data_IF_994540923765
#
_entry.id   IF_994540923765
#
_cell.length_a   1.000
_cell.length_b   1.000
_cell.length_c   1.000
_cell.angle_alpha   90.00
_cell.angle_beta   90.00
_cell.angle_gamma   90.00
#
_symmetry.space_group_name_H-M   'P 1'
#
loop_
_entity.id
_entity.type
_entity.pdbx_description
1 polymer ?
#
# COMPACT_ATOMS: atom_id res chain seq x y z
N UNK A 1 -25.66 7.33 42.29
CA UNK A 1 -25.30 6.90 40.73
C UNK A 1 -24.27 7.64 39.70
N UNK A 2 -24.84 8.84 39.46
CA UNK A 2 -24.19 9.57 38.34
C UNK A 2 -22.70 9.86 38.96
N UNK A 3 -22.67 10.55 40.32
CA UNK A 3 -21.38 10.71 40.73
C UNK A 3 -20.49 9.95 40.54
N UNK A 4 -20.57 8.40 41.40
CA UNK A 4 -20.03 7.70 41.10
C UNK A 4 -19.56 7.02 39.92
N UNK A 5 -20.06 7.34 38.63
CA UNK A 5 -19.80 7.09 36.99
C UNK A 5 -18.54 7.88 36.43
N UNK A 6 -19.02 9.26 37.03
CA UNK A 6 -17.96 10.17 36.75
C UNK A 6 -16.85 9.84 37.81
N UNK A 7 -16.90 9.99 39.29
CA UNK A 7 -15.46 9.29 39.76
C UNK A 7 -14.54 7.99 39.02
N UNK A 8 -15.84 7.19 38.09
CA UNK A 8 -15.01 5.80 38.05
C UNK A 8 -14.39 6.93 35.99
N UNK A 9 -14.66 7.56 35.66
CA UNK A 9 -14.25 7.72 34.16
C UNK A 9 -13.05 9.02 34.65
N UNK A 10 -13.04 10.08 35.98
CA UNK A 10 -12.04 10.30 35.92
C UNK A 10 -11.14 10.01 36.89
N UNK A 11 -11.25 8.77 37.16
CA UNK A 11 -10.10 8.18 37.84
C UNK A 11 -9.23 6.93 36.63
N UNK A 12 -9.97 6.79 35.52
CA UNK A 12 -9.85 6.02 34.21
C UNK A 12 -8.74 7.27 33.87
N UNK A 13 -9.32 8.46 33.36
CA UNK A 13 -8.29 9.61 32.99
C UNK A 13 -7.17 10.10 33.31
N UNK A 14 -6.86 9.57 34.95
CA UNK A 14 -6.52 9.85 35.53
C UNK A 14 -4.92 8.83 35.46
N UNK A 15 -5.43 7.75 34.65
CA UNK A 15 -4.57 6.27 34.92
C UNK A 15 -4.58 5.88 36.61
N UNK A 16 -5.80 6.25 37.45
CA UNK A 16 -5.85 5.39 38.58
C UNK A 16 -6.47 4.30 37.99
N UNK A 17 -6.36 3.29 37.56
CA UNK A 17 -6.99 1.91 36.94
C UNK A 17 -7.71 1.26 38.18
N UNK A 18 -6.71 0.93 39.54
CA UNK A 18 -7.03 -0.09 40.18
C UNK A 18 -8.92 1.13 41.16
N UNK A 19 -8.45 1.69 40.86
CA UNK A 19 -9.58 2.90 41.66
C UNK A 19 -10.79 2.72 40.89
N UNK A 20 -10.09 3.30 39.73
CA UNK A 20 -11.47 3.16 38.33
C UNK A 20 -12.30 1.99 38.23
N UNK A 21 -11.73 0.86 38.58
CA UNK A 21 -12.32 -0.46 38.40
C UNK A 21 -13.05 -0.25 40.08
N UNK A 22 -12.33 -0.50 41.24
CA UNK A 22 -13.46 -0.59 42.16
C UNK A 22 -14.16 0.49 42.38
N UNK A 23 -14.50 1.53 41.19
CA UNK A 23 -15.68 2.80 41.53
C UNK A 23 -17.01 1.92 40.45
N UNK A 24 -16.59 1.37 39.56
CA UNK A 24 -17.47 0.67 38.21
C UNK A 24 -17.86 -0.11 39.07
N UNK A 25 -17.32 -0.92 39.73
CA UNK A 25 -17.90 -2.10 40.31
C UNK A 25 -18.95 -1.84 41.54
N UNK A 26 -18.68 -0.90 42.07
CA UNK A 26 -19.18 -0.56 43.37
C UNK A 26 -20.75 0.96 42.76
N UNK A 27 -20.90 0.95 41.21
CA UNK A 27 -21.55 1.08 40.44
C UNK A 27 -22.70 0.08 40.34
N UNK A 28 -22.02 -0.93 40.12
CA UNK A 28 -22.93 -1.86 39.44
C UNK A 28 -23.40 -3.13 40.60
N UNK A 29 -22.54 -2.79 41.75
CA UNK A 29 -23.53 -3.15 43.02
C UNK A 29 -24.50 -2.15 43.86
N UNK A 30 -24.64 -1.34 43.33
CA UNK A 30 -25.55 -0.05 44.02
C UNK A 30 -26.84 -0.05 42.98
N UNK A 31 -26.74 -0.40 41.47
CA UNK A 31 -27.83 -0.80 41.12
C UNK A 31 -28.58 -1.80 40.89
N UNK A 32 -27.77 -2.88 41.61
CA UNK A 32 -28.31 -4.34 41.87
C UNK A 32 -29.06 -4.44 43.38
N UNK A 33 -28.73 -3.22 43.89
CA UNK A 33 -29.37 -3.20 44.87
C UNK A 33 -30.46 -2.48 45.15
N UNK A 34 -30.31 -1.66 44.03
CA UNK A 34 -31.75 -0.53 43.93
C UNK A 34 -32.49 -1.92 42.82
N UNK A 35 -32.32 -2.67 42.16
CA UNK A 35 -33.26 -3.47 40.99
C UNK A 35 -34.07 -4.13 42.41
N UNK A 36 -33.38 -4.85 43.64
CA UNK A 36 -33.65 -5.85 44.48
C UNK A 36 -34.55 -5.37 45.08
N UNK A 37 -34.48 -3.77 45.36
CA UNK A 37 -35.34 -2.78 46.37
C UNK A 37 -36.63 -2.90 45.17
N UNK A 38 -36.50 -3.19 44.06
CA UNK A 38 -38.04 -2.93 43.13
C UNK A 38 -38.19 -1.73 42.25
N UNK A 39 -36.91 -0.52 42.81
CA UNK A 39 -36.78 0.55 42.41
C UNK A 39 -35.58 -0.01 40.75
N UNK A 40 -36.52 0.36 39.43
CA UNK A 40 -35.81 0.06 38.38
C UNK A 40 -35.56 1.56 37.70
N UNK A 41 -34.48 1.82 36.92
CA UNK A 41 -33.99 3.22 36.24
C UNK A 41 -34.20 2.45 34.49
N UNK A 42 -34.63 4.02 34.24
CA UNK A 42 -35.22 3.68 32.84
C UNK A 42 -34.40 3.58 31.70
N UNK A 43 -32.52 3.67 32.16
CA UNK A 43 -31.40 3.44 31.40
C UNK A 43 -30.34 2.61 31.97
N UNK A 44 -31.22 1.45 32.73
CA UNK A 44 -30.17 0.74 33.81
C UNK A 44 -29.18 -0.27 32.59
N UNK A 45 -29.63 -0.59 31.62
CA UNK A 45 -29.10 -1.48 30.46
C UNK A 45 -27.34 -0.56 30.31
N UNK A 46 -28.10 0.42 29.92
CA UNK A 46 -27.13 1.51 29.24
C UNK A 46 -26.16 1.72 30.57
N UNK A 47 -26.50 1.93 31.25
CA UNK A 47 -25.31 2.38 33.06
C UNK A 47 -24.69 1.13 33.36
N UNK A 48 -24.95 -0.47 32.77
CA UNK A 48 -24.57 -1.62 33.44
C UNK A 48 -23.61 -1.86 31.80
N UNK A 49 -24.16 -1.64 30.96
CA UNK A 49 -23.06 -1.67 30.20
C UNK A 49 -22.19 -1.18 29.66
N UNK A 50 -22.17 0.34 30.42
CA UNK A 50 -20.96 1.60 30.47
C UNK A 50 -20.28 0.95 31.51
N UNK A 51 -20.80 0.63 33.28
CA UNK A 51 -19.67 0.76 33.97
C UNK A 51 -18.82 -0.76 33.87
N UNK A 52 -20.06 -1.72 33.40
CA UNK A 52 -18.31 -3.50 32.81
C UNK A 52 -17.54 -2.58 31.73
N UNK A 53 -18.22 -2.11 30.89
CA UNK A 53 -16.95 -1.83 29.79
C UNK A 53 -15.77 -0.59 30.90
N UNK A 54 -16.45 0.28 31.45
CA UNK A 54 -15.16 1.14 31.87
C UNK A 54 -14.48 0.26 32.84
N UNK A 55 -14.53 -0.69 33.84
CA UNK A 55 -14.47 -2.00 34.67
C UNK A 55 -12.89 -2.78 33.50
N UNK A 56 -13.93 -3.01 32.40
CA UNK A 56 -12.67 -4.13 31.63
C UNK A 56 -11.66 -2.93 30.85
N UNK A 57 -12.01 -2.36 30.36
CA UNK A 57 -10.85 -1.01 30.26
C UNK A 57 -9.77 -0.77 31.15
N UNK A 58 -10.45 -0.43 32.60
CA UNK A 58 -9.48 -0.49 33.50
C UNK A 58 -8.77 -1.83 33.96
N UNK A 59 -9.12 -2.84 33.75
CA UNK A 59 -8.59 -4.35 34.15
C UNK A 59 -7.47 -4.98 32.96
N UNK A 60 -7.74 -4.24 31.46
CA UNK A 60 -6.97 -4.29 30.45
C UNK A 60 -6.06 -3.47 30.40
N UNK A 61 -5.51 -2.16 31.26
CA UNK A 61 -4.72 -1.09 31.60
C UNK A 61 -4.05 -1.79 32.61
N UNK A 62 -4.51 -2.41 33.64
CA UNK A 62 -3.82 -3.43 34.86
C UNK A 62 -2.94 -4.95 33.95
N UNK A 63 -3.74 -5.03 33.11
CA UNK A 63 -3.13 -6.24 32.56
C UNK A 63 -4.07 -7.94 33.00
N UNK A 64 -5.05 -7.45 33.78
CA UNK A 64 -6.01 -8.47 34.59
C UNK A 64 -7.12 -8.93 33.00
N UNK A 65 -6.22 -9.84 32.16
CA UNK A 65 -7.03 -10.32 31.36
C UNK A 65 -8.52 -11.47 31.81
N UNK A 66 -8.49 -11.94 32.91
CA UNK A 66 -9.36 -12.69 33.10
C UNK A 66 -10.76 -11.74 34.29
N UNK A 67 -10.77 -10.86 34.52
CA UNK A 67 -11.04 -9.49 35.05
C UNK A 67 -11.86 -8.98 33.48
N UNK A 68 -11.05 -8.51 32.84
CA UNK A 68 -11.65 -7.79 31.01
C UNK A 68 -12.56 -8.64 31.13
N UNK A 69 -12.43 -9.81 30.27
CA UNK A 69 -13.40 -10.70 29.64
C UNK A 69 -14.35 -10.75 30.62
N UNK A 70 -14.67 -11.16 31.46
CA UNK A 70 -15.43 -11.26 32.52
C UNK A 70 -16.59 -9.74 32.57
N UNK A 71 -16.04 -8.80 32.92
CA UNK A 71 -16.76 -7.57 32.35
C UNK A 71 -16.73 -7.72 31.22
N UNK A 72 -16.21 -7.41 29.89
CA UNK A 72 -16.17 -7.07 28.53
C UNK A 72 -17.68 -8.40 28.01
N UNK A 73 -17.80 -9.81 28.36
CA UNK A 73 -19.15 -10.38 28.32
C UNK A 73 -20.28 -9.86 28.83
N UNK A 74 -20.18 -9.30 29.78
CA UNK A 74 -21.39 -8.77 30.93
C UNK A 74 -21.99 -7.35 30.00
N UNK A 75 -20.84 -6.55 29.66
CA UNK A 75 -20.90 -5.34 28.75
C UNK A 75 -21.52 -5.68 27.81
N UNK A 76 -21.30 -6.63 26.79
CA UNK A 76 -21.57 -7.03 25.51
C UNK A 76 -23.59 -7.39 25.66
N UNK A 77 -23.48 -8.28 26.49
CA UNK A 77 -25.03 -8.76 26.84
C UNK A 77 -25.95 -7.65 27.02
N UNK A 78 -25.73 -7.02 28.01
CA UNK A 78 -26.25 -5.80 28.77
C UNK A 78 -26.28 -4.26 27.42
N UNK A 79 -25.20 -4.48 26.26
CA UNK A 79 -25.37 -3.44 25.16
C UNK A 79 -26.38 -4.36 24.44
N UNK A 80 -26.55 -5.41 24.27
CA UNK A 80 -27.13 -6.47 23.40
C UNK A 80 -29.04 -5.92 23.31
N UNK A 81 -29.13 -5.19 24.59
CA UNK A 81 -30.61 -4.55 24.78
C UNK A 81 -30.49 -3.11 23.91
N UNK A 82 -32.13 -3.02 23.44
CA UNK A 82 -32.21 -1.92 22.44
C UNK A 82 -32.01 -0.89 22.99
N UNK A 83 -32.06 -0.18 24.12
CA UNK A 83 -32.21 0.50 25.19
C UNK A 83 -30.73 1.32 24.83
N UNK A 84 -29.47 -0.32 25.06
CA UNK A 84 -27.96 0.16 24.89
C UNK A 84 -27.11 0.29 23.84
N UNK A 85 -27.98 0.18 22.66
CA UNK A 85 -27.15 -0.29 21.13
C UNK A 85 -26.29 0.92 21.05
N UNK A 86 -26.53 2.02 21.29
CA UNK A 86 -25.31 3.17 21.27
C UNK A 86 -23.99 2.74 21.68
N UNK A 87 -23.77 2.15 23.42
CA UNK A 87 -23.10 1.59 23.72
C UNK A 87 -22.32 0.22 23.11
N UNK A 88 -23.23 -0.41 22.52
CA UNK A 88 -22.42 -1.52 22.34
C UNK A 88 -21.59 -1.54 21.06
N UNK A 89 -21.70 -0.34 19.71
CA UNK A 89 -20.68 0.45 19.07
C UNK A 89 -19.93 0.49 19.59
N UNK A 90 -19.10 1.26 21.22
CA UNK A 90 -18.16 1.12 21.80
C UNK A 90 -17.79 0.33 22.56
N UNK A 91 -18.64 -0.93 22.32
CA UNK A 91 -17.97 -2.35 23.34
C UNK A 91 -17.01 -2.70 22.05
N UNK A 92 -17.89 -2.45 21.20
CA UNK A 92 -17.20 -3.29 19.73
C UNK A 92 -16.14 -2.71 19.51
N UNK A 93 -15.63 -1.29 19.47
CA UNK A 93 -14.63 -0.72 19.13
C UNK A 93 -13.34 -1.55 20.09
N UNK A 94 -13.76 -1.33 21.17
CA UNK A 94 -13.31 -1.13 22.72
C UNK A 94 -12.53 -3.24 22.77
N UNK A 95 -13.07 -3.89 22.01
CA UNK A 95 -13.24 -5.11 22.18
C UNK A 95 -12.18 -5.45 20.78
N UNK A 96 -12.56 -4.54 19.65
CA UNK A 96 -11.31 -4.80 18.29
C UNK A 96 -9.99 -4.31 19.15
N UNK A 97 -9.89 -2.99 19.68
CA UNK A 97 -8.76 -2.58 19.92
C UNK A 97 -7.36 -3.37 20.74
N UNK A 98 -8.94 -3.95 21.89
CA UNK A 98 -8.02 -4.76 23.05
C UNK A 98 -7.36 -6.14 22.39
N UNK A 99 -8.13 -6.31 21.17
CA UNK A 99 -7.57 -7.56 20.30
C UNK A 99 -5.79 -7.14 19.68
N UNK A 100 -5.92 -6.34 19.01
CA UNK A 100 -5.45 -5.63 18.36
C UNK A 100 -3.70 -5.92 19.30
N UNK A 101 -4.33 -5.19 20.68
CA UNK A 101 -2.92 -5.13 21.77
C UNK A 101 -2.56 -6.46 22.34
N UNK A 102 -3.33 -7.21 22.15
CA UNK A 102 -3.07 -8.87 22.41
C UNK A 102 -2.43 -9.43 21.35
N UNK A 103 -2.30 -8.48 20.43
CA UNK A 103 -1.52 -9.32 18.96
C UNK A 103 -2.45 -10.57 18.11
N UNK A 104 -3.79 -10.33 18.23
CA UNK A 104 -4.88 -10.99 17.34
C UNK A 104 -5.64 -10.13 16.41
N UNK A 105 -5.03 -9.65 15.78
CA UNK A 105 -5.82 -8.81 14.34
C UNK A 105 -7.51 -9.70 13.65
N UNK A 106 -7.45 -11.25 13.90
CA UNK A 106 -8.32 -11.93 13.33
C UNK A 106 -9.30 -11.39 14.36
N UNK A 107 -9.53 -11.87 15.22
CA UNK A 107 -10.68 -11.74 16.59
C UNK A 107 -10.94 -9.88 16.35
N UNK A 108 -9.70 -8.97 15.82
CA UNK A 108 -10.09 -7.58 15.78
C UNK A 108 -11.02 -7.66 14.41
N UNK A 109 -10.64 -8.26 13.66
CA UNK A 109 -11.67 -8.05 12.62
C UNK A 109 -13.18 -8.34 12.51
N UNK A 110 -13.12 -9.89 13.60
CA UNK A 110 -14.41 -10.28 13.79
C UNK A 110 -15.55 -9.23 14.47
N UNK A 111 -14.93 -8.49 15.36
CA UNK A 111 -15.39 -7.85 16.34
C UNK A 111 -15.98 -6.16 15.24
N UNK A 112 -15.20 -5.66 14.59
CA UNK A 112 -15.51 -4.86 13.60
C UNK A 112 -15.99 -4.99 12.50
N UNK A 113 -16.34 -6.60 12.10
CA UNK A 113 -17.53 -6.93 11.08
C UNK A 113 -19.06 -6.80 11.44
N UNK A 114 -19.09 -6.66 12.94
CA UNK A 114 -20.21 -6.51 13.54
C UNK A 114 -20.87 -5.23 14.16
N UNK A 115 -19.89 -4.23 13.41
CA UNK A 115 -20.33 -2.75 13.85
C UNK A 115 -21.30 -2.29 12.85
N UNK A 116 -22.57 -1.44 12.70
CA UNK A 116 -23.01 -1.33 12.05
C UNK A 116 -22.60 -0.34 10.69
N UNK A 117 -22.94 -0.13 9.33
CA UNK A 117 -22.10 0.22 8.58
C UNK A 117 -21.97 2.22 8.96
N UNK A 118 -22.96 2.05 9.49
CA UNK A 118 -22.21 3.97 9.62
C UNK A 118 -21.10 4.16 10.52
N UNK A 119 -21.14 3.05 11.96
CA UNK A 119 -19.97 3.15 12.68
C UNK A 119 -19.00 2.91 12.08
N UNK A 120 -18.73 1.81 11.19
CA UNK A 120 -17.64 1.06 10.68
C UNK A 120 -17.05 1.98 9.73
N UNK A 121 -17.73 3.01 9.37
CA UNK A 121 -17.03 4.10 8.37
C UNK A 121 -16.35 5.42 9.09
N UNK A 122 -16.93 5.14 10.58
CA UNK A 122 -15.82 6.29 11.48
C UNK A 122 -14.25 6.01 11.40
N UNK A 123 -13.41 7.09 11.01
CA UNK A 123 -11.87 7.03 11.49
C UNK A 123 -11.41 6.26 12.15
N UNK A 124 -11.79 6.29 13.54
CA UNK A 124 -11.72 5.11 14.52
C UNK A 124 -11.49 3.35 14.01
N UNK A 125 -12.82 3.34 13.95
CA UNK A 125 -13.32 2.02 13.31
C UNK A 125 -12.18 1.33 11.85
N UNK A 126 -11.86 2.69 11.29
CA UNK A 126 -11.36 2.18 9.73
C UNK A 126 -9.48 2.08 10.39
N UNK A 127 -9.07 2.94 11.03
CA UNK A 127 -8.09 2.83 12.01
C UNK A 127 -7.52 1.74 12.33
N UNK A 128 -8.62 0.97 13.18
CA UNK A 128 -8.16 -0.43 13.74
C UNK A 128 -8.60 -1.87 12.67
N UNK A 129 -9.56 -1.30 11.25
CA UNK A 129 -9.76 -2.24 10.36
C UNK A 129 -8.35 -2.24 9.59
N UNK A 130 -7.67 -1.01 9.58
CA UNK A 130 -6.20 -1.04 8.34
C UNK A 130 -5.59 -1.79 9.45
N UNK A 131 -4.82 -1.61 10.38
CA UNK A 131 -4.13 -2.02 11.02
C UNK A 131 -4.15 -3.43 11.40
N UNK A 132 -5.65 -3.97 11.67
CA UNK A 132 -5.66 -5.42 11.53
C UNK A 132 -5.39 -5.78 10.25
N UNK A 133 -5.67 -5.72 9.57
CA UNK A 133 -5.67 -5.98 7.90
C UNK A 133 -4.26 -5.84 7.46
N UNK A 134 -3.04 -5.39 8.18
CA UNK A 134 -1.79 -5.17 7.93
C UNK A 134 -1.18 -6.83 8.14
N UNK A 135 -1.65 -6.34 9.65
CA UNK A 135 -0.88 -8.02 10.28
C UNK A 135 -1.65 -9.08 9.96
N UNK A 136 -2.99 -9.22 9.31
CA UNK A 136 -3.18 -10.45 8.22
C UNK A 136 -2.81 -10.56 7.48
N UNK A 137 -2.34 -9.59 6.83
CA UNK A 137 -1.64 -9.69 5.29
C UNK A 137 -2.85 -9.59 4.06
N UNK A 138 -3.71 -9.09 4.74
CA UNK A 138 -5.22 -9.17 4.01
C UNK A 138 -4.85 -7.82 3.43
N UNK A 139 -3.90 -7.69 1.87
CA UNK A 139 -3.43 -6.28 1.47
C UNK A 139 -4.26 -5.72 0.54
N UNK A 140 -5.67 -6.32 0.26
CA UNK A 140 -6.75 -5.71 -0.84
C UNK A 140 -7.65 -5.17 0.63
N UNK A 141 -8.56 -5.43 1.37
CA UNK A 141 -8.88 -5.32 2.74
C UNK A 141 -8.20 -3.90 3.23
N UNK A 142 -6.87 -4.11 3.23
CA UNK A 142 -5.95 -2.50 3.81
C UNK A 142 -6.09 -1.17 2.51
N UNK A 143 -6.06 -2.08 1.25
CA UNK A 143 -5.77 -0.80 0.59
C UNK A 143 -7.46 -0.43 0.49
N UNK A 144 -8.58 -0.79 0.32
CA UNK A 144 -9.84 -0.20 0.16
C UNK A 144 -10.00 0.27 1.51
N UNK A 145 -9.65 -0.22 2.78
CA UNK A 145 -9.37 0.85 4.08
C UNK A 145 -8.79 1.65 4.04
N UNK A 146 -7.77 2.08 3.51
CA UNK A 146 -7.07 3.17 3.67
C UNK A 146 -7.28 3.93 2.47
N UNK A 147 -8.06 4.11 1.50
CA UNK A 147 -8.55 4.43 0.33
C UNK A 147 -10.01 5.48 0.95
N UNK A 148 -11.00 4.63 2.19
CA UNK A 148 -12.21 5.32 2.95
C UNK A 148 -11.54 6.25 4.16
N UNK A 149 -9.92 5.51 4.16
CA UNK A 149 -9.29 6.69 5.55
C UNK A 149 -9.09 8.00 4.89
N UNK A 150 -8.44 7.75 3.21
CA UNK A 150 -7.78 9.21 2.73
C UNK A 150 -9.51 9.90 2.25
N UNK A 151 -10.30 9.53 1.73
CA UNK A 151 -12.15 10.24 1.32
C UNK A 151 -12.31 10.40 3.02
N UNK A 152 -12.39 10.36 3.78
CA UNK A 152 -12.67 10.56 5.14
C UNK A 152 -11.40 11.53 5.87
N UNK A 153 -10.33 12.28 5.35
CA UNK A 153 -9.70 12.79 6.11
C UNK A 153 -8.63 12.16 7.30
N UNK A 154 -8.77 10.57 7.32
CA UNK A 154 -8.30 10.24 8.18
C UNK A 154 -6.81 9.67 8.37
N UNK A 155 -6.14 9.91 7.18
CA UNK A 155 -4.80 10.12 6.90
C UNK A 155 -4.56 11.47 6.10
N UNK A 156 -3.48 12.07 6.94
CA UNK A 156 -3.04 13.44 5.97
C UNK A 156 -2.99 13.27 4.13
N UNK A 157 -3.45 14.41 3.69
CA UNK A 157 -3.00 14.50 2.45
C UNK A 157 -1.62 14.16 1.58
N UNK A 158 -0.68 14.22 2.41
CA UNK A 158 0.96 14.35 2.24
C UNK A 158 1.11 12.99 2.52
N UNK A 159 0.30 12.05 3.51
CA UNK A 159 1.32 10.85 3.58
C UNK A 159 0.13 9.39 3.17
N UNK A 160 -0.94 10.34 2.49
CA UNK A 160 -2.16 9.02 1.91
C UNK A 160 -1.90 9.01 0.23
N UNK A 161 -0.70 9.08 -0.48
CA UNK A 161 -0.21 8.28 -1.37
C UNK A 161 0.91 7.79 -1.23
N UNK A 162 1.34 8.40 0.02
CA UNK A 162 3.11 7.17 0.02
C UNK A 162 2.14 5.40 0.19
N UNK A 163 1.36 5.93 1.62
CA UNK A 163 0.14 4.15 2.07
C UNK A 163 -0.55 3.90 0.82
N UNK A 164 -1.06 4.26 -0.02
CA UNK A 164 -1.49 3.93 -1.17
C UNK A 164 -0.53 3.09 -2.28
N UNK A 165 0.42 3.91 -2.10
CA UNK A 165 1.37 3.02 -3.18
C UNK A 165 1.84 1.94 -2.23
N UNK A 166 2.45 2.16 -1.25
CA UNK A 166 2.98 1.15 -0.73
C UNK A 166 2.15 -0.92 -0.40
N UNK A 167 0.57 -0.26 -0.60
CA UNK A 167 -0.40 -1.11 -0.70
C UNK A 167 -0.49 -1.80 -2.03
N UNK A 168 -0.57 -0.77 -3.13
CA UNK A 168 -0.53 -1.42 -4.05
C UNK A 168 0.64 -1.98 -4.52
N UNK A 169 2.01 -1.74 -4.59
CA UNK A 169 3.16 -2.64 -4.39
C UNK A 169 2.99 -3.88 -3.61
N UNK A 170 2.51 -3.85 -2.67
CA UNK A 170 2.46 -4.92 -2.18
C UNK A 170 1.90 -5.87 -2.64
N UNK A 171 0.53 -5.11 -2.91
CA UNK A 171 -0.81 -6.39 -4.07
C UNK A 171 -0.46 -6.67 -4.94
N UNK A 172 0.38 -5.87 -5.56
CA UNK A 172 0.80 -7.05 -6.92
C UNK A 172 2.13 -7.83 -6.63
N UNK A 173 2.89 -7.47 -5.63
CA UNK A 173 4.10 -8.68 -5.43
C UNK A 173 3.52 -9.77 -4.79
N UNK A 174 2.68 -9.63 -4.38
CA UNK A 174 2.17 -11.11 -3.82
C UNK A 174 1.28 -12.06 -5.28
N UNK A 175 1.69 -11.70 -5.83
CA UNK A 175 0.45 -12.42 -7.13
C UNK A 175 1.81 -13.60 -7.88
N UNK A 176 1.89 -14.11 -7.73
CA UNK A 176 2.61 -15.54 -8.40
C UNK A 176 2.42 -15.85 -9.90
N UNK A 177 1.31 -15.76 -10.91
CA UNK A 177 0.68 -16.09 -11.66
C UNK A 177 0.68 -14.80 -12.58
N UNK A 178 0.26 -14.67 -14.18
CA UNK A 178 -0.19 -13.57 -14.81
C UNK A 178 -1.33 -12.88 -14.68
N UNK A 179 -2.81 -14.44 -14.29
CA UNK A 179 -3.69 -13.95 -13.86
C UNK A 179 -4.14 -13.55 -12.85
N UNK A 180 -3.16 -13.71 -11.84
CA UNK A 180 -3.54 -13.45 -9.95
C UNK A 180 -3.02 -11.75 -10.40
N UNK A 181 -1.60 -11.47 -11.18
CA UNK A 181 -1.18 -10.10 -11.05
C UNK A 181 -2.13 -8.96 -12.14
N UNK A 182 -2.70 -9.58 -13.31
CA UNK A 182 -3.67 -9.03 -13.65
C UNK A 182 -5.19 -8.49 -12.79
N UNK A 183 -5.77 -9.68 -12.51
CA UNK A 183 -6.82 -9.18 -11.05
C UNK A 183 -6.11 -7.98 -9.97
N UNK A 184 -4.84 -8.08 -9.66
CA UNK A 184 -4.69 -7.52 -8.86
C UNK A 184 -4.63 -5.72 -9.51
N UNK A 185 -3.87 -5.82 -10.57
CA UNK A 185 -4.20 -4.59 -11.39
C UNK A 185 -5.38 -4.21 -11.43
N UNK A 186 -6.42 -4.84 -11.86
CA UNK A 186 -8.00 -4.55 -12.12
C UNK A 186 -8.11 -3.92 -10.31
N UNK A 187 -8.22 -4.59 -9.72
CA UNK A 187 -8.47 -4.08 -8.27
C UNK A 187 -7.70 -2.50 -7.70
N UNK A 188 -6.75 -2.32 -8.89
CA UNK A 188 -6.41 -0.42 -8.41
C UNK A 188 -7.11 0.32 -9.04
N UNK A 189 -7.32 1.52 -8.64
CA UNK A 189 -7.78 2.71 -8.88
C UNK A 189 -7.30 3.32 -10.17
N UNK A 190 -7.52 4.25 -10.69
CA UNK A 190 -7.24 4.65 -12.27
C UNK A 190 -6.18 5.48 -11.71
N UNK A 191 -6.04 6.50 -10.29
CA UNK A 191 -5.00 7.35 -9.59
C UNK A 191 -4.09 6.59 -9.52
N UNK A 192 -3.96 5.31 -8.94
CA UNK A 192 -3.32 4.38 -8.18
C UNK A 192 -2.13 3.53 -9.79
N UNK A 193 -3.14 2.98 -10.48
CA UNK A 193 -2.23 2.85 -11.91
C UNK A 193 -1.47 4.17 -12.18
N UNK A 194 -1.62 5.39 -12.60
CA UNK A 194 -1.26 6.22 -12.79
C UNK A 194 0.13 6.68 -11.71
N UNK A 195 0.61 6.00 -10.85
CA UNK A 195 1.96 6.21 -10.09
C UNK A 195 3.02 5.13 -11.33
N UNK A 196 3.92 6.08 -11.35
CA UNK A 196 4.92 5.63 -11.87
C UNK A 196 5.19 4.36 -11.76
N UNK A 197 5.71 4.62 -9.99
CA UNK A 197 6.49 3.05 -9.31
C UNK A 197 5.31 2.00 -9.48
N UNK A 198 4.29 1.99 -9.60
CA UNK A 198 3.16 0.93 -9.57
C UNK A 198 2.95 0.41 -10.80
N UNK A 199 2.94 1.09 -11.77
CA UNK A 199 2.82 1.06 -13.43
C UNK A 199 4.02 -0.21 -13.61
N UNK A 200 5.41 0.54 -13.08
CA UNK A 200 6.44 -0.39 -13.13
C UNK A 200 6.63 -1.74 -12.53
N UNK A 201 5.94 -1.89 -11.17
CA UNK A 201 5.94 -2.87 -10.88
C UNK A 201 5.22 -3.63 -11.39
N UNK A 202 4.18 -3.49 -11.69
CA UNK A 202 3.24 -4.28 -12.36
C UNK A 202 3.82 -4.62 -13.62
N UNK A 203 4.07 -4.12 -14.93
CA UNK A 203 5.02 -4.39 -15.45
C UNK A 203 6.15 -5.43 -15.34
N UNK A 204 7.20 -4.76 -14.58
CA UNK A 204 8.12 -6.20 -14.04
C UNK A 204 7.42 -7.29 -13.91
N UNK A 205 6.39 -7.47 -12.63
CA UNK A 205 6.19 -8.81 -12.41
C UNK A 205 5.25 -9.58 -13.54
N UNK A 206 4.43 -8.51 -14.63
CA UNK A 206 3.80 -9.54 -15.56
C UNK A 206 4.91 -10.30 -16.12
N UNK A 207 6.19 -9.71 -17.15
CA UNK A 207 7.45 -10.16 -17.48
C UNK A 207 7.68 -11.45 -16.64
N UNK A 208 7.74 -11.07 -14.87
CA UNK A 208 8.87 -11.96 -14.47
C UNK A 208 7.71 -13.23 -14.03
N UNK A 209 6.58 -13.52 -14.15
CA UNK A 209 5.96 -14.32 -14.16
C UNK A 209 5.74 -15.27 -15.81
N UNK A 210 6.41 -14.53 -16.77
CA UNK A 210 5.81 -15.09 -17.83
C UNK A 210 4.63 -14.71 -18.71
N UNK A 211 3.92 -13.37 -18.21
CA UNK A 211 2.74 -13.35 -18.65
C UNK A 211 2.72 -12.67 -20.07
N UNK A 212 1.77 -11.68 -20.44
CA UNK A 212 1.95 -11.11 -21.49
C UNK A 212 2.51 -9.81 -21.84
N UNK A 213 3.57 -9.96 -22.76
CA UNK A 213 4.25 -8.79 -23.15
C UNK A 213 4.03 -7.60 -23.30
N UNK A 214 2.72 -7.68 -24.51
CA UNK A 214 1.98 -6.40 -25.21
C UNK A 214 1.49 -5.51 -23.94
N UNK A 215 0.44 -6.17 -23.06
CA UNK A 215 0.00 -6.02 -21.60
C UNK A 215 0.47 -4.98 -20.62
N UNK A 216 2.00 -6.00 -20.19
CA UNK A 216 2.94 -5.18 -19.48
C UNK A 216 3.30 -3.75 -20.48
N UNK A 217 3.88 -3.76 -21.19
CA UNK A 217 3.76 -2.22 -21.82
C UNK A 217 2.72 -1.28 -21.84
N UNK A 218 1.97 -1.80 -22.48
CA UNK A 218 0.38 -1.26 -22.27
C UNK A 218 -0.18 -0.56 -20.87
N UNK A 219 0.52 -1.10 -19.54
CA UNK A 219 0.67 -0.76 -18.15
C UNK A 219 1.33 0.43 -18.15
N UNK A 220 2.51 0.75 -18.89
CA UNK A 220 3.39 1.78 -18.65
C UNK A 220 2.77 2.69 -19.84
N UNK A 221 2.06 2.70 -20.66
CA UNK A 221 1.54 3.75 -21.36
C UNK A 221 1.55 4.94 -21.11
N UNK A 222 0.54 5.21 -20.24
CA UNK A 222 0.02 6.31 -19.48
C UNK A 222 0.90 7.22 -18.55
N UNK A 223 2.31 6.52 -18.08
CA UNK A 223 3.43 6.73 -17.60
C UNK A 223 4.26 7.36 -18.04
N UNK A 224 4.24 6.60 -19.75
CA UNK A 224 5.20 6.84 -20.37
C UNK A 224 4.31 8.50 -21.29
N UNK A 225 3.48 8.16 -21.05
CA UNK A 225 3.11 9.54 -22.37
C UNK A 225 2.69 10.67 -21.10
N UNK A 226 2.52 10.90 -19.63
CA UNK A 226 2.60 11.78 -18.51
C UNK A 226 4.42 12.35 -18.41
N UNK A 227 4.85 10.63 -18.90
CA UNK A 227 7.01 11.74 -18.76
C UNK A 227 7.02 12.74 -20.09
N UNK A 228 6.48 12.46 -21.23
CA UNK A 228 6.53 13.18 -22.36
C UNK A 228 6.16 14.54 -22.32
N UNK A 229 4.69 14.21 -22.28
CA UNK A 229 3.82 15.40 -22.02
C UNK A 229 4.11 16.56 -20.79
N UNK A 230 5.03 15.97 -20.04
CA UNK A 230 5.01 17.14 -18.81
C UNK A 230 6.24 16.65 -18.34
N UNK A 231 6.83 17.75 -18.30
CA UNK A 231 8.47 17.97 -18.56
C UNK A 231 8.55 17.83 -16.48
N UNK A 232 9.61 17.17 -15.96
CA UNK A 232 9.37 17.34 -14.47
C UNK A 232 8.30 16.39 -13.84
N UNK A 233 7.50 15.64 -14.33
CA UNK A 233 6.23 14.74 -13.93
C UNK A 233 6.83 13.53 -13.27
N UNK A 234 7.65 13.21 -13.57
CA UNK A 234 8.50 12.01 -13.17
C UNK A 234 9.86 12.31 -12.68
N UNK A 235 10.46 11.92 -11.39
CA UNK A 235 11.75 11.91 -10.83
C UNK A 235 13.05 11.18 -11.64
N UNK A 236 14.24 11.69 -11.80
CA UNK A 236 15.21 11.12 -12.88
C UNK A 236 15.03 9.39 -12.43
N UNK A 237 15.03 9.19 -11.29
CA UNK A 237 15.15 7.93 -10.66
C UNK A 237 13.87 7.01 -11.60
N UNK A 238 12.45 7.59 -11.17
CA UNK A 238 11.27 7.29 -11.61
C UNK A 238 11.44 7.06 -13.66
N UNK A 239 12.13 7.85 -14.31
CA UNK A 239 12.64 8.20 -15.69
C UNK A 239 13.23 6.85 -15.89
N UNK A 240 14.50 6.78 -15.22
CA UNK A 240 15.49 5.49 -15.59
C UNK A 240 14.91 3.90 -15.34
N UNK A 241 13.94 3.77 -14.39
CA UNK A 241 12.79 2.86 -13.78
C UNK A 241 11.84 2.61 -15.15
N UNK A 242 11.54 3.74 -15.61
CA UNK A 242 10.43 3.55 -16.80
C UNK A 242 11.16 2.98 -18.17
N UNK A 243 12.95 3.23 -18.34
CA UNK A 243 13.08 3.19 -19.73
C UNK A 243 13.78 2.11 -19.61
N UNK A 244 14.70 1.26 -18.44
CA UNK A 244 14.52 -0.27 -17.98
C UNK A 244 13.57 -1.22 -17.69
N UNK A 245 12.41 -0.57 -17.41
CA UNK A 245 11.11 -1.73 -17.89
C UNK A 245 10.63 -1.84 -19.44
N UNK A 246 10.82 -0.54 -19.99
CA UNK A 246 10.23 -0.59 -21.42
C UNK A 246 11.64 -1.49 -22.26
N UNK A 247 12.67 -1.33 -21.73
CA UNK A 247 14.25 -2.16 -22.25
C UNK A 247 13.89 -3.36 -22.03
N UNK A 248 13.19 -4.02 -21.26
CA UNK A 248 13.04 -4.90 -20.68
C UNK A 248 11.86 -6.02 -21.25
N UNK A 249 11.15 -5.39 -21.37
CA UNK A 249 9.71 -5.50 -22.45
C UNK A 249 10.23 -5.84 -23.97
N UNK A 250 11.01 -5.12 -23.84
CA UNK A 250 11.68 -4.82 -25.55
C UNK A 250 12.42 -6.40 -26.10
N UNK A 251 13.09 -6.45 -24.84
CA UNK A 251 14.41 -7.77 -25.06
C UNK A 251 13.79 -9.22 -25.20
N UNK A 252 12.18 -9.04 -24.44
CA UNK A 252 11.79 -10.45 -24.26
C UNK A 252 10.89 -10.67 -25.24
N UNK A 253 10.22 -9.84 -26.41
CA UNK A 253 8.92 -9.41 -27.41
C UNK A 253 9.90 -10.56 -28.69
N UNK A 254 9.30 -10.89 -29.40
CA UNK A 254 9.44 -11.55 -30.62
C UNK A 254 8.23 -10.90 -31.62
N UNK A 255 8.48 -9.51 -32.67
CA UNK A 255 7.27 -9.08 -33.44
C UNK A 255 7.42 -7.36 -34.04
N UNK A 256 6.38 -7.44 -34.47
CA UNK A 256 5.66 -6.10 -34.88
C UNK A 256 5.29 -4.98 -34.16
N UNK A 257 4.86 -5.30 -32.62
CA UNK A 257 4.86 -4.31 -31.82
C UNK A 257 6.02 -3.27 -31.32
N UNK A 258 7.63 -3.65 -31.71
CA UNK A 258 8.79 -2.85 -31.41
C UNK A 258 8.45 -1.64 -32.20
N UNK A 259 7.71 -1.73 -33.76
CA UNK A 259 7.96 -0.63 -34.81
C UNK A 259 7.22 0.60 -34.32
N UNK A 260 5.61 -0.04 -33.73
CA UNK A 260 5.01 1.59 -32.77
C UNK A 260 5.83 2.06 -31.76
N UNK A 261 6.81 1.13 -31.15
CA UNK A 261 7.44 1.83 -29.62
C UNK A 261 8.43 2.87 -30.12
N UNK A 262 8.81 2.39 -31.77
CA UNK A 262 10.05 2.95 -31.88
C UNK A 262 9.30 4.51 -32.38
N UNK A 263 8.26 4.39 -33.18
CA UNK A 263 7.86 5.72 -33.53
C UNK A 263 7.43 6.68 -32.18
N UNK A 264 6.98 6.05 -31.15
CA UNK A 264 6.47 7.05 -30.03
C UNK A 264 7.95 7.69 -29.45
N UNK A 265 8.88 6.91 -29.46
CA UNK A 265 10.45 6.94 -28.85
C UNK A 265 10.86 7.86 -29.74
N UNK A 266 10.90 8.11 -30.92
CA UNK A 266 11.77 8.95 -31.94
C UNK A 266 10.81 10.17 -31.53
N UNK A 267 9.37 10.51 -32.05
CA UNK A 267 8.35 11.66 -31.67
C UNK A 267 8.77 12.20 -29.82
N UNK A 268 9.01 11.29 -29.14
CA UNK A 268 9.74 11.63 -27.90
C UNK A 268 11.04 12.82 -28.19
N UNK A 269 11.95 11.89 -28.82
CA UNK A 269 13.48 12.34 -29.04
C UNK A 269 13.02 13.77 -29.76
N UNK A 270 12.43 14.29 -31.01
CA UNK A 270 11.94 15.23 -31.40
C UNK A 270 11.60 16.56 -30.78
N UNK A 271 10.87 16.11 -29.24
CA UNK A 271 10.48 17.12 -28.64
C UNK A 271 11.30 17.28 -27.21
N UNK A 272 12.70 16.23 -27.19
CA UNK A 272 13.49 16.34 -26.20
C UNK A 272 15.17 15.50 -26.76
N UNK A 273 15.42 16.68 -27.61
CA UNK A 273 16.52 16.24 -28.52
C UNK A 273 17.77 16.13 -27.44
N UNK A 274 17.97 16.31 -26.45
CA UNK A 274 19.23 16.60 -25.31
C UNK A 274 18.35 15.60 -24.43
N UNK A 275 17.90 14.80 -24.29
CA UNK A 275 17.93 13.35 -23.63
C UNK A 275 18.63 12.23 -23.86
N UNK A 276 19.25 12.26 -23.26
CA UNK A 276 20.57 11.01 -23.75
C UNK A 276 19.77 9.32 -23.50
N UNK A 277 18.72 9.48 -22.21
CA UNK A 277 17.78 8.40 -22.01
C UNK A 277 16.37 7.78 -23.34
N UNK A 278 16.30 8.90 -23.97
CA UNK A 278 15.45 8.55 -24.63
C UNK A 278 16.28 7.94 -26.23
N UNK A 279 17.76 8.88 -26.53
CA UNK A 279 18.12 8.35 -27.32
C UNK A 279 18.87 6.78 -26.69
N UNK A 280 19.10 6.46 -25.66
CA UNK A 280 19.71 5.17 -25.57
C UNK A 280 18.27 4.28 -26.02
N UNK A 281 17.16 4.23 -25.16
CA UNK A 281 15.88 3.81 -25.31
C UNK A 281 15.99 3.62 -26.98
N UNK A 282 15.85 3.89 -27.46
CA UNK A 282 15.83 4.26 -29.25
C UNK A 282 16.80 3.27 -29.74
N UNK A 283 17.98 3.52 -29.20
CA UNK A 283 19.12 2.86 -29.66
C UNK A 283 18.89 1.71 -29.20
N UNK A 284 18.40 1.01 -28.33
CA UNK A 284 17.91 -0.39 -27.83
C UNK A 284 17.34 -0.82 -28.94
N UNK A 285 16.16 -0.11 -28.94
CA UNK A 285 14.41 -0.71 -29.41
C UNK A 285 15.40 -0.68 -30.93
N UNK A 286 16.26 -0.34 -31.81
CA UNK A 286 17.18 -0.01 -33.19
C UNK A 286 17.54 -1.41 -33.38
N UNK A 287 18.50 -2.12 -32.21
CA UNK A 287 18.91 -3.16 -31.68
C UNK A 287 18.05 -4.45 -31.96
N UNK A 288 16.46 -3.93 -31.65
CA UNK A 288 15.83 -5.41 -31.63
C UNK A 288 15.40 -5.62 -32.91
N UNK A 289 15.17 -4.24 -33.13
CA UNK A 289 14.34 -4.35 -34.60
C UNK A 289 15.55 -4.38 -36.07
N UNK A 290 17.05 -4.84 -35.92
CA UNK A 290 17.81 -5.12 -36.08
C UNK A 290 18.54 -3.98 -37.58
N UNK A 291 17.89 -3.01 -36.90
CA UNK A 291 18.32 -1.28 -37.71
C UNK A 291 19.78 -1.32 -37.06
N UNK A 292 21.10 -2.11 -37.34
CA UNK A 292 22.48 -1.93 -36.83
C UNK A 292 23.30 -0.44 -37.48
N UNK A 293 23.17 -0.20 -37.78
CA UNK A 293 23.51 1.49 -38.21
C UNK A 293 23.06 2.76 -37.46
N UNK A 294 21.69 2.65 -37.31
CA UNK A 294 20.93 3.29 -36.33
C UNK A 294 20.85 3.11 -35.18
N UNK A 295 20.98 1.98 -34.67
CA UNK A 295 21.22 1.13 -33.43
C UNK A 295 22.75 2.02 -32.81
N UNK A 296 23.79 1.89 -33.90
CA UNK A 296 24.97 2.15 -33.03
C UNK A 296 25.03 3.72 -32.78
N UNK A 297 24.41 4.32 -33.80
CA UNK A 297 24.94 5.80 -33.88
C UNK A 297 24.06 6.14 -33.02
N UNK A 298 22.76 5.92 -32.27
CA UNK A 298 22.26 6.49 -31.58
C UNK A 298 22.50 5.99 -30.04
N UNK A 299 23.57 4.59 -29.84
CA UNK A 299 24.35 4.41 -28.91
C UNK A 299 25.35 5.29 -28.38
N UNK A 300 26.23 5.35 -29.12
CA UNK A 300 27.23 6.17 -29.25
C UNK A 300 26.79 7.72 -29.01
N UNK A 301 26.10 8.54 -29.60
CA UNK A 301 25.66 9.72 -28.90
C UNK A 301 24.79 10.43 -27.32
N UNK A 302 24.28 9.05 -27.17
CA UNK A 302 23.70 8.87 -25.68
C UNK A 302 25.19 8.86 -24.39
N UNK A 303 25.59 7.98 -25.27
CA UNK A 303 26.76 7.68 -23.89
C UNK A 303 27.63 9.31 -23.27
N UNK A 304 28.25 9.86 -23.74
CA UNK A 304 28.83 11.17 -23.14
C UNK A 304 27.39 11.82 -22.40
N UNK A 305 26.07 11.67 -22.20
CA UNK A 305 25.34 12.48 -21.50
C UNK A 305 24.60 12.00 -20.57
N UNK A 306 24.69 10.17 -20.41
CA UNK A 306 24.22 9.26 -19.90
C UNK A 306 25.11 9.66 -18.45
N UNK A 307 24.13 9.73 -17.39
CA UNK A 307 24.37 9.70 -15.82
C UNK A 307 23.68 8.90 -15.10
N UNK A 308 23.38 7.69 -15.58
CA UNK A 308 23.09 6.27 -14.90
C UNK A 308 23.76 5.25 -15.43
N UNK A 309 24.75 4.39 -14.01
CA UNK A 309 25.76 3.81 -14.78
C UNK A 309 25.02 2.26 -15.26
N UNK A 310 23.47 2.01 -14.81
CA UNK A 310 23.16 0.55 -15.52
C UNK A 310 22.69 0.86 -17.38
N UNK A 311 22.16 2.11 -17.15
CA UNK A 311 22.01 2.12 -18.83
C UNK A 311 23.42 2.36 -19.64
N UNK A 312 24.39 3.14 -19.06
CA UNK A 312 26.06 3.62 -19.38
C UNK A 312 26.31 1.85 -20.29
N UNK A 313 26.53 1.03 -18.67
CA UNK A 313 26.65 -0.49 -18.78
C UNK A 313 26.27 -1.01 -19.90
N UNK A 314 24.71 -0.91 -20.15
CA UNK A 314 24.04 -1.37 -21.01
C UNK A 314 24.24 -1.14 -22.46
N UNK A 315 24.15 0.32 -22.99
CA UNK A 315 25.14 0.96 -23.93
C UNK A 315 25.91 0.65 -24.64
N UNK A 316 27.31 -0.03 -23.94
CA UNK A 316 28.63 -0.28 -23.74
C UNK A 316 28.66 -1.64 -24.59
N UNK A 317 27.91 -2.29 -23.78
CA UNK A 317 27.52 -3.83 -23.59
C UNK A 317 26.45 -4.21 -25.50
N UNK A 318 25.86 -3.36 -25.41
CA UNK A 318 25.41 -3.14 -26.50
C UNK A 318 25.88 -2.90 -28.40
N UNK A 319 26.96 -2.32 -27.98
CA UNK A 319 28.04 -1.60 -28.93
C UNK A 319 29.29 -2.55 -29.00
N UNK A 320 29.51 -3.30 -27.84
CA UNK A 320 29.93 -4.51 -28.37
C UNK A 320 29.72 -5.76 -28.88
N UNK A 321 28.24 -6.14 -28.75
CA UNK A 321 27.30 -7.07 -29.27
C UNK A 321 27.58 -6.23 -30.89
N UNK A 322 26.90 -5.30 -31.30
CA UNK A 322 27.76 -4.76 -32.98
C UNK A 322 28.58 -4.68 -33.44
N UNK A 323 29.73 -4.32 -32.33
CA UNK A 323 30.95 -4.62 -32.73
C UNK A 323 31.67 -5.65 -33.07
N UNK A 324 30.91 -6.98 -32.52
CA UNK A 324 31.38 -8.41 -32.70
C UNK A 324 30.54 -8.91 -33.89
N UNK A 325 29.69 -8.39 -34.19
CA UNK A 325 29.19 -8.87 -35.60
C UNK A 325 29.33 -8.63 -36.75
N UNK A 326 30.25 -7.63 -36.67
CA UNK A 326 31.03 -6.89 -37.42
C UNK A 326 32.24 -7.21 -37.89
N UNK A 327 33.11 -8.22 -37.07
CA UNK A 327 34.20 -8.66 -36.95
C UNK A 327 35.14 -7.91 -35.99
N UNK A 328 34.73 -6.46 -35.64
CA UNK A 328 35.97 -5.76 -35.35
C UNK A 328 35.78 -5.83 -33.65
N UNK A 329 37.41 -6.83 -33.37
CA UNK A 329 37.60 -7.30 -32.34
C UNK A 329 38.31 -6.33 -31.10
N UNK A 330 38.98 -5.33 -31.99
CA UNK A 330 38.96 -4.33 -31.12
C UNK A 330 38.03 -3.15 -30.36
N UNK A 331 37.03 -2.73 -31.03
CA UNK A 331 36.17 -1.78 -31.11
C UNK A 331 35.53 -2.99 -29.84
N UNK A 332 35.14 -4.24 -29.76
CA UNK A 332 34.70 -5.26 -28.86
C UNK A 332 35.15 -5.19 -27.77
N UNK A 333 36.25 -5.81 -27.21
CA UNK A 333 37.08 -5.13 -26.30
C UNK A 333 37.25 -4.23 -25.59
N UNK A 334 37.17 -2.76 -26.52
CA UNK A 334 37.54 -1.67 -25.97
C UNK A 334 35.70 -1.44 -25.16
N UNK A 335 34.46 -1.58 -25.78
CA UNK A 335 33.37 -1.46 -25.22
C UNK A 335 33.01 -2.29 -23.91
N UNK A 336 33.07 -3.77 -24.02
CA UNK A 336 33.60 -4.93 -23.35
C UNK A 336 34.26 -3.80 -21.64
N UNK A 337 35.14 -3.40 -22.09
CA UNK A 337 35.84 -2.85 -21.23
C UNK A 337 35.17 -1.51 -20.12
N UNK A 338 34.77 -0.62 -21.31
CA UNK A 338 34.16 0.33 -20.56
C UNK A 338 32.79 -0.36 -20.06
N UNK A 339 31.85 -0.88 -20.43
CA UNK A 339 30.84 -1.81 -19.83
C UNK A 339 31.34 -2.01 -18.27
N UNK A 340 32.70 -2.83 -18.32
CA UNK A 340 32.57 -3.24 -16.73
C UNK A 340 32.73 -2.00 -16.13
N UNK A 341 33.94 -1.06 -16.37
CA UNK A 341 33.90 0.03 -15.60
C UNK A 341 33.13 0.85 -15.13
N UNK A 342 31.96 0.96 -16.15
CA UNK A 342 30.57 1.25 -15.86
C UNK A 342 30.18 1.07 -14.53
N UNK A 343 29.96 -0.59 -14.60
CA UNK A 343 29.64 -1.50 -13.50
C UNK A 343 30.50 -1.05 -11.82
N UNK A 344 31.52 -0.60 -12.14
CA UNK A 344 32.32 -0.55 -11.00
C UNK A 344 31.96 0.80 -10.09
N UNK A 345 31.67 1.87 -11.05
CA UNK A 345 31.39 2.85 -10.64
C UNK A 345 30.02 3.18 -9.88
N UNK A 346 29.27 2.47 -10.13
CA UNK A 346 27.67 1.99 -9.17
C UNK A 346 27.86 1.33 -7.96
#
# INVERSE_FOLDING_TARGET
MHVALLDTLSNLLAGRFIRARKAAEGVLARETAMTRSGETLAYSARLRALSHLLAAESAQSLQDKAAREEHFCQALDQASRREAQETREGVLLRAARWALEDHDPQAALQWLNQLPQGTARRTVALRLRLKAARMTRQTLLALETARLLTKHRGISEVAAPGILRSLALELLKSAYDPDQLQAAWHQLDAAERLMPEVAIEASAGMLRVGGDIELARNWLLPVWERMVTQPGALTEVQRINLITALETGFALATGAPEAAWLTRIEQAQMTHPGDAALQYLAGMTCMRLQLWGKAQQLLTQSLPRLQDPLLERNAWAALAALAERRGDQAACAEAWQNAAKASSAG
#
